data_IF_900486406160
#
_entry.id   IF_900486406160
#
_cell.length_a   1.000
_cell.length_b   1.000
_cell.length_c   1.000
_cell.angle_alpha   90.00
_cell.angle_beta   90.00
_cell.angle_gamma   90.00
#
_symmetry.space_group_name_H-M   'P 1'
#
loop_
_entity.id
_entity.type
_entity.pdbx_description
1 polymer ?
#
# COMPACT_ATOMS: atom_id res chain seq x y z
N UNK A 1 8.96 6.26 15.71
CA UNK A 1 10.37 5.89 14.60
C UNK A 1 11.45 5.87 15.42
N UNK A 2 12.09 4.67 15.44
CA UNK A 2 13.33 4.78 16.11
C UNK A 2 14.40 4.73 14.78
N UNK A 3 15.21 5.64 15.21
CA UNK A 3 16.28 5.79 14.03
C UNK A 3 16.31 4.88 12.82
N UNK A 4 16.10 4.93 11.97
CA UNK A 4 16.49 4.08 10.72
C UNK A 4 17.83 5.25 9.93
N UNK A 5 18.87 4.30 9.77
CA UNK A 5 19.52 4.77 9.44
C UNK A 5 19.73 5.45 7.95
N UNK A 6 20.23 6.37 7.52
CA UNK A 6 20.28 7.45 6.58
C UNK A 6 20.60 6.35 5.55
N UNK A 7 20.29 6.21 4.35
CA UNK A 7 20.31 5.60 2.85
C UNK A 7 19.55 3.82 3.21
N UNK A 8 19.36 3.41 4.74
CA UNK A 8 18.00 2.59 4.38
C UNK A 8 16.19 2.79 4.14
N UNK A 9 15.92 2.10 3.17
CA UNK A 9 14.25 2.56 2.79
C UNK A 9 13.81 0.96 3.78
N UNK A 10 12.47 1.26 3.62
CA UNK A 10 11.53 0.19 3.56
C UNK A 10 10.98 -0.27 2.21
N UNK A 11 11.65 -1.51 1.71
CA UNK A 11 11.59 -1.92 0.52
C UNK A 11 11.38 -3.40 0.29
N UNK A 12 10.10 -3.66 0.47
CA UNK A 12 10.00 -5.31 0.65
C UNK A 12 10.21 -5.92 -0.65
N UNK A 13 10.41 -6.75 -0.49
CA UNK A 13 9.96 -7.89 -2.24
C UNK A 13 8.54 -8.46 -2.22
N UNK A 14 8.46 -8.87 -3.35
CA UNK A 14 6.85 -9.41 -3.56
C UNK A 14 6.81 -10.78 -2.41
N UNK A 15 7.39 -11.10 -2.28
CA UNK A 15 7.38 -12.43 -1.10
C UNK A 15 7.68 -11.78 0.57
N UNK A 16 7.88 -10.72 0.24
CA UNK A 16 8.08 -10.32 1.71
C UNK A 16 6.46 -10.04 2.03
N UNK A 17 5.83 -8.77 1.40
CA UNK A 17 4.68 -8.07 1.07
C UNK A 17 3.45 -9.35 1.07
N UNK A 18 3.54 -10.27 0.71
CA UNK A 18 2.68 -11.64 0.78
C UNK A 18 2.84 -12.27 1.68
N UNK A 19 4.25 -12.34 2.66
CA UNK A 19 4.52 -13.06 4.11
C UNK A 19 3.75 -11.76 4.94
N UNK A 20 3.70 -10.41 4.94
CA UNK A 20 3.09 -9.68 5.87
C UNK A 20 1.23 -9.35 5.81
N UNK A 21 0.77 -9.80 4.74
CA UNK A 21 -0.65 -9.84 4.61
C UNK A 21 -0.64 -11.75 5.62
N UNK A 22 -0.14 -12.47 5.10
CA UNK A 22 0.00 -14.12 5.81
C UNK A 22 -0.21 -13.30 7.56
N UNK A 23 0.99 -13.06 8.24
CA UNK A 23 1.07 -12.88 9.20
C UNK A 23 -0.10 -12.11 9.45
N UNK A 24 -0.96 -10.74 9.00
CA UNK A 24 -1.41 -9.70 9.73
C UNK A 24 -2.97 -10.79 9.31
N UNK A 25 -3.23 -11.59 8.84
CA UNK A 25 -4.29 -12.82 8.22
C UNK A 25 -4.70 -13.46 9.55
N UNK A 26 -3.21 -13.72 10.10
CA UNK A 26 -2.88 -15.07 11.19
C UNK A 26 -2.86 -14.43 12.29
N UNK A 27 -2.98 -13.18 12.85
CA UNK A 27 -3.08 -12.30 13.54
C UNK A 27 -2.06 -12.23 14.40
N UNK A 28 -0.82 -12.76 13.40
CA UNK A 28 0.64 -12.41 14.33
C UNK A 28 1.01 -11.01 14.03
N UNK A 29 2.16 -10.79 14.67
CA UNK A 29 2.97 -9.64 14.82
C UNK A 29 3.60 -9.60 13.37
N UNK A 30 3.99 -8.41 12.60
CA UNK A 30 4.25 -7.99 10.95
C UNK A 30 5.43 -7.62 11.10
N UNK A 31 5.52 -7.35 12.09
CA UNK A 31 7.50 -7.18 12.57
C UNK A 31 7.33 -6.64 11.03
N UNK A 32 7.20 -4.69 10.82
CA UNK A 32 7.08 -4.32 9.46
C UNK A 32 7.44 -3.19 9.99
N UNK A 33 7.78 -2.91 11.14
CA UNK A 33 8.60 -1.87 11.79
C UNK A 33 7.53 -0.36 11.29
N UNK A 34 6.73 -0.56 11.85
CA UNK A 34 5.31 0.25 11.69
C UNK A 34 4.77 1.08 10.27
N UNK A 35 5.59 0.42 9.42
CA UNK A 35 5.44 1.21 7.96
C UNK A 35 3.77 0.35 6.67
N UNK A 36 3.30 -0.50 7.46
CA UNK A 36 2.33 -1.13 6.95
C UNK A 36 0.83 -0.73 7.63
N UNK A 37 0.15 0.23 6.99
CA UNK A 37 -0.79 1.21 7.69
C UNK A 37 -1.99 0.24 7.80
N UNK A 38 -2.58 -0.29 8.69
CA UNK A 38 -3.78 -1.25 8.77
C UNK A 38 -5.24 -0.18 9.14
N UNK A 39 -5.93 -1.01 9.04
CA UNK A 39 -7.71 -0.13 9.50
C UNK A 39 -8.26 0.77 8.15
N UNK A 40 -7.52 1.05 7.35
CA UNK A 40 -7.55 2.21 6.45
C UNK A 40 -8.51 1.12 5.36
N UNK A 41 -9.99 2.07 4.73
CA UNK A 41 -10.74 1.32 3.57
C UNK A 41 -10.15 2.30 2.61
N UNK A 42 -8.90 1.33 1.75
CA UNK A 42 -8.71 2.32 0.46
C UNK A 42 -9.56 2.51 -0.36
N UNK A 43 -10.37 1.71 -0.68
CA UNK A 43 -11.87 1.15 -1.61
C UNK A 43 -13.19 2.19 -1.39
N UNK A 44 -12.70 3.17 -0.69
CA UNK A 44 -13.96 4.05 0.06
C UNK A 44 -14.23 5.01 -0.66
N UNK A 45 -15.21 6.15 -0.40
CA UNK A 45 -15.41 7.13 -0.70
C UNK A 45 -14.66 8.22 -0.68
N UNK A 46 -13.43 7.69 0.01
CA UNK A 46 -12.47 9.27 0.52
C UNK A 46 -11.47 9.47 -1.14
N UNK A 47 -10.88 10.30 -1.54
CA UNK A 47 -9.61 10.37 -2.28
C UNK A 47 -8.66 10.16 -2.06
N UNK A 48 -8.14 9.51 -3.37
CA UNK A 48 -6.71 8.60 -2.45
C UNK A 48 -6.13 9.63 -1.61
N UNK A 49 -5.51 10.47 -2.26
CA UNK A 49 -4.40 11.99 -1.27
C UNK A 49 -5.28 12.28 -0.16
N UNK A 50 -6.50 11.85 0.37
CA UNK A 50 -6.88 12.05 1.73
C UNK A 50 -6.44 10.77 2.62
N UNK A 51 -6.09 9.41 1.87
CA UNK A 51 -5.71 8.40 2.29
C UNK A 51 -3.98 8.03 2.47
N UNK A 52 -3.44 9.39 1.87
CA UNK A 52 -2.18 9.10 1.97
C UNK A 52 -1.96 9.37 3.33
N UNK A 53 -1.95 10.11 3.80
CA UNK A 53 -2.06 11.38 4.96
C UNK A 53 -2.59 9.77 6.39
N UNK A 54 -2.69 8.41 5.72
CA UNK A 54 -2.83 8.15 7.16
C UNK A 54 -1.76 6.57 6.85
N UNK A 55 -0.96 7.04 6.02
CA UNK A 55 0.21 5.97 5.72
C UNK A 55 1.65 6.64 6.38
N UNK A 56 2.45 5.68 6.44
CA UNK A 56 4.04 5.75 6.89
C UNK A 56 4.85 5.86 5.98
N UNK A 57 4.99 7.14 5.58
CA UNK A 57 6.25 7.35 4.31
C UNK A 57 7.37 6.50 4.51
N UNK A 58 8.01 5.74 3.26
CA UNK A 58 8.81 4.98 3.58
C UNK A 58 10.42 5.05 2.55
N UNK A 59 10.64 6.55 2.14
CA UNK A 59 11.26 6.43 0.98
C UNK A 59 12.38 7.97 1.41
N UNK A 60 13.43 8.20 0.87
CA UNK A 60 14.29 9.63 1.35
C UNK A 60 13.86 10.33 0.66
N UNK A 61 14.32 11.82 1.51
CA UNK A 61 14.30 12.69 0.95
C UNK A 61 15.18 13.41 -0.27
N UNK A 62 16.12 13.00 -0.77
CA UNK A 62 16.93 13.38 -1.28
C UNK A 62 16.56 13.44 -2.54
N UNK A 63 16.05 14.83 -2.67
CA UNK A 63 15.80 15.29 -4.12
C UNK A 63 16.00 15.37 -5.06
N UNK A 64 16.79 13.97 -5.86
CA UNK A 64 17.45 14.28 -7.37
C UNK A 64 17.02 12.82 -7.57
N UNK A 65 16.52 12.01 -6.60
CA UNK A 65 15.70 10.65 -6.86
C UNK A 65 14.41 9.97 -6.48
N UNK A 66 14.26 9.45 -7.62
CA UNK A 66 12.37 9.10 -7.84
C UNK A 66 12.24 8.42 -6.78
N UNK A 67 12.53 8.45 -5.98
CA UNK A 67 11.75 7.32 -4.16
C UNK A 67 10.90 8.09 -4.27
N UNK A 68 9.56 8.34 -4.95
CA UNK A 68 8.08 8.07 -4.86
C UNK A 68 8.10 7.67 -3.32
N UNK A 69 7.36 8.25 -2.27
CA UNK A 69 6.68 7.59 -1.44
C UNK A 69 6.19 6.92 -0.99
N UNK A 70 6.59 5.81 -1.00
CA UNK A 70 5.77 4.20 -1.42
C UNK A 70 4.85 4.56 -0.44
N UNK A 71 3.58 4.33 0.25
CA UNK A 71 2.88 3.67 1.14
C UNK A 71 2.19 2.36 0.82
N UNK A 72 2.40 1.28 2.21
CA UNK A 72 1.53 0.15 2.24
C UNK A 72 0.95 0.09 3.45
N UNK A 73 -0.63 -0.04 2.49
CA UNK A 73 -2.24 -0.30 3.46
C UNK A 73 -2.27 -1.79 3.12
N UNK A 74 -2.71 -2.52 4.59
CA UNK A 74 -3.92 -3.80 4.24
C UNK A 74 -5.17 -2.97 4.13
N UNK A 75 -6.18 -3.30 2.98
CA UNK A 75 -7.22 -2.96 3.56
C UNK A 75 -7.88 -3.90 2.85
N UNK A 76 -9.71 -3.82 3.89
CA UNK A 76 -10.56 -4.57 3.30
C UNK A 76 -11.37 -4.67 1.31
N UNK A 77 -11.09 -5.79 0.74
CA UNK A 77 -11.81 -5.77 -0.56
C UNK A 77 -12.78 -6.20 -0.48
N UNK A 78 -13.65 -5.11 -0.66
CA UNK A 78 -15.63 -5.85 -0.26
C UNK A 78 -15.96 -6.33 -2.06
N UNK A 79 -16.85 -7.68 -1.97
CA UNK A 79 -17.21 -7.86 -2.81
C UNK A 79 -18.42 -6.81 -3.48
N UNK A 80 -18.55 -6.77 -5.19
CA UNK A 80 -19.55 -6.17 -5.44
C UNK A 80 -20.41 -6.80 -6.37
N UNK A 81 -20.06 -8.42 -6.64
CA UNK A 81 -20.70 -9.55 -7.28
C UNK A 81 -19.61 -10.73 -7.21
N UNK A 82 -20.14 -12.07 -7.21
CA UNK A 82 -19.90 -12.85 -7.33
C UNK A 82 -18.49 -12.80 -8.12
N UNK A 83 -18.11 -12.06 -9.31
CA UNK A 83 -16.78 -12.15 -10.13
C UNK A 83 -16.15 -11.25 -10.00
N UNK A 84 -16.43 -10.11 -9.15
CA UNK A 84 -16.13 -8.53 -9.32
C UNK A 84 -15.95 -8.07 -7.56
N UNK A 85 -14.81 -7.48 -7.74
CA UNK A 85 -14.45 -6.69 -6.54
C UNK A 85 -14.31 -5.32 -6.44
N UNK A 86 -14.97 -4.70 -5.85
CA UNK A 86 -15.23 -3.19 -5.53
C UNK A 86 -13.57 -2.61 -5.45
N UNK A 87 -13.27 -2.08 -6.31
CA UNK A 87 -11.96 -1.31 -6.74
C UNK A 87 -11.97 0.52 -6.87
N UNK A 88 -13.67 0.48 -6.46
CA UNK A 88 -13.58 2.08 -6.70
C UNK A 88 -13.06 2.72 -5.62
N UNK A 89 -12.17 3.68 -6.01
CA UNK A 89 -11.50 4.88 -5.14
C UNK A 89 -12.18 6.39 -5.51
N UNK A 90 -12.39 7.35 -4.14
CA UNK A 90 -12.81 8.18 -4.44
C UNK A 90 -14.42 8.98 -4.26
N UNK A 91 -15.12 9.70 -4.52
CA UNK A 91 -16.38 9.82 -4.92
C UNK A 91 -17.08 10.28 -5.92
N UNK A 92 -15.79 10.29 -6.73
CA UNK A 92 -15.84 10.16 -8.47
C UNK A 92 -15.83 8.60 -8.26
N UNK A 93 -16.98 8.31 -9.58
CA UNK A 93 -16.76 6.53 -10.23
C UNK A 93 -15.13 5.87 -11.07
N UNK A 94 -14.36 6.54 -10.47
CA UNK A 94 -12.89 6.14 -10.82
C UNK A 94 -12.06 4.83 -9.75
N UNK A 95 -12.20 4.20 -10.83
CA UNK A 95 -12.08 2.40 -10.71
C UNK A 95 -10.55 2.61 -10.91
N UNK A 96 -9.71 1.83 -9.82
CA UNK A 96 -8.35 1.82 -10.11
C UNK A 96 -8.53 0.54 -11.37
N UNK A 97 -7.44 1.20 -12.30
CA UNK A 97 -7.28 0.43 -13.36
C UNK A 97 -5.75 -0.83 -13.51
N UNK A 98 -5.99 -1.61 -13.86
CA UNK A 98 -4.72 -2.31 -13.76
C UNK A 98 -3.78 -1.68 -15.15
N UNK A 99 -2.52 -1.17 -15.14
CA UNK A 99 -1.59 -0.78 -15.76
C UNK A 99 -1.09 -2.12 -16.56
N UNK A 100 -1.08 -2.59 -17.47
CA UNK A 100 -0.53 -3.92 -18.65
C UNK A 100 1.16 -3.34 -18.48
N UNK A 101 1.71 -3.89 -17.45
CA UNK A 101 3.26 -4.03 -18.12
C UNK A 101 2.98 -5.13 -19.47
N UNK A 102 3.58 -4.38 -20.19
CA UNK A 102 4.02 -5.22 -21.49
C UNK A 102 5.38 -5.84 -21.21
N UNK A 103 5.39 -7.21 -20.99
CA UNK A 103 6.40 -7.57 -21.04
C UNK A 103 6.97 -7.59 -22.38
N UNK A 104 8.03 -6.64 -22.57
CA UNK A 104 9.17 -6.35 -23.74
C UNK A 104 9.76 -7.69 -23.48
N UNK A 105 9.55 -8.76 -24.88
CA UNK A 105 10.20 -10.22 -25.07
C UNK A 105 11.14 -9.65 -26.36
#
# INVERSE_FOLDING_TARGET
>A
MENIKEGFCFRPADAQVFMFLLRFIARQDMNDSEFITTNVYVYGKQEPWNIYDHGVPCGDDDGDNDCSQYLFFITKLKKKNKSMYNCNIGNSKTRAKQLERRADR
#
